data_IF_387525021993
#
_entry.id   IF_387525021993
#
_cell.length_a   1.000
_cell.length_b   1.000
_cell.length_c   1.000
_cell.angle_alpha   90.00
_cell.angle_beta   90.00
_cell.angle_gamma   90.00
#
_symmetry.space_group_name_H-M   'P 1'
#
loop_
_entity.id
_entity.type
_entity.pdbx_description
1 polymer ?
#
# COMPACT_ATOMS: atom_id res chain seq x y z
N UNK A 1 -9.91 -15.46 12.23
CA UNK A 1 -8.55 -15.18 11.22
C UNK A 1 -7.66 -14.06 11.82
N UNK A 2 -6.51 -14.26 11.60
CA UNK A 2 -5.81 -12.87 12.49
C UNK A 2 -5.50 -12.10 11.01
N UNK A 3 -6.50 -11.11 11.05
CA UNK A 3 -6.42 -10.06 9.98
C UNK A 3 -4.98 -9.52 9.86
N UNK A 4 -4.06 -9.78 9.01
CA UNK A 4 -2.49 -9.65 9.07
C UNK A 4 -2.03 -7.68 8.56
N UNK A 5 -3.52 -7.60 8.07
CA UNK A 5 -3.31 -6.11 7.65
C UNK A 5 -4.51 -5.80 8.35
N UNK A 6 -4.62 -4.04 8.90
CA UNK A 6 -5.72 -3.17 9.07
C UNK A 6 -5.28 -1.67 8.49
N UNK A 7 -6.67 -1.83 7.58
CA UNK A 7 -7.05 -0.61 6.39
C UNK A 7 -7.81 0.49 7.48
N UNK A 8 -7.35 1.90 7.32
CA UNK A 8 -9.06 2.59 7.62
C UNK A 8 -8.65 3.11 6.84
N UNK A 9 -9.92 4.05 6.17
CA UNK A 9 -10.24 5.01 5.02
C UNK A 9 -11.00 6.14 6.18
N UNK A 10 -10.23 7.64 5.66
CA UNK A 10 -10.83 9.09 5.55
C UNK A 10 -11.30 9.93 4.53
N UNK A 11 -12.43 10.59 4.77
CA UNK A 11 -12.54 11.45 3.34
C UNK A 11 -12.03 12.96 3.87
N UNK A 12 -10.67 13.26 2.84
CA UNK A 12 -10.53 14.66 2.74
C UNK A 12 -10.58 15.29 1.94
N UNK A 13 -10.92 16.41 1.65
CA UNK A 13 -11.02 17.92 0.66
C UNK A 13 -9.74 18.07 0.64
N UNK A 14 -9.32 17.98 -0.99
CA UNK A 14 -7.92 18.44 -1.77
C UNK A 14 -8.16 19.93 -1.55
N UNK A 15 -7.53 20.81 -0.82
CA UNK A 15 -7.29 22.06 -0.77
C UNK A 15 -7.43 22.91 -2.04
N UNK A 16 -6.50 22.25 -2.76
CA UNK A 16 -6.61 22.85 -4.24
C UNK A 16 -7.66 22.58 -5.50
N UNK A 17 -8.19 21.30 -5.25
CA UNK A 17 -9.51 21.40 -6.25
C UNK A 17 -11.16 21.54 -5.45
N UNK A 18 -11.01 21.35 -4.27
CA UNK A 18 -12.33 21.34 -3.37
C UNK A 18 -13.08 20.01 -3.76
N UNK A 19 -11.97 18.80 -4.13
CA UNK A 19 -13.01 17.17 -4.62
C UNK A 19 -12.40 16.56 -2.82
N UNK A 20 -13.38 15.99 -2.69
CA UNK A 20 -13.31 14.71 -1.91
C UNK A 20 -12.33 13.53 -2.04
N UNK A 21 -11.14 13.57 -1.41
CA UNK A 21 -10.23 12.44 -1.67
C UNK A 21 -10.09 11.79 -0.94
N UNK A 22 -10.51 10.44 -1.20
CA UNK A 22 -10.37 8.91 0.12
C UNK A 22 -8.89 8.94 0.65
N UNK A 23 -8.73 8.69 1.53
CA UNK A 23 -7.46 9.02 2.27
C UNK A 23 -7.08 7.48 2.39
N UNK A 24 -6.19 6.71 2.55
CA UNK A 24 -6.11 5.06 2.94
C UNK A 24 -5.23 4.93 4.12
N UNK A 25 -5.07 4.60 4.79
CA UNK A 25 -3.62 4.63 5.77
C UNK A 25 -4.07 2.77 6.31
N UNK A 26 -2.76 2.38 6.48
CA UNK A 26 -2.43 1.04 6.33
C UNK A 26 -1.27 0.75 7.35
N UNK A 27 -2.18 0.02 8.70
CA UNK A 27 -1.24 -0.30 9.45
C UNK A 27 -0.93 -1.76 9.72
N UNK A 28 0.65 -1.71 9.37
CA UNK A 28 1.14 -3.03 9.26
C UNK A 28 2.17 -3.26 10.54
N UNK A 29 1.81 -4.78 10.91
CA UNK A 29 2.39 -5.39 12.37
C UNK A 29 2.24 -7.30 11.89
N UNK A 30 3.08 -7.92 13.12
CA UNK A 30 3.34 -9.09 12.76
C UNK A 30 4.02 -9.60 11.43
N UNK A 31 3.59 -10.74 10.89
CA UNK A 31 4.07 -11.47 9.61
C UNK A 31 4.91 -10.78 8.40
N UNK A 32 3.82 -9.57 8.55
CA UNK A 32 3.28 -8.50 7.59
C UNK A 32 4.86 -7.94 7.69
N UNK A 33 5.05 -7.07 8.81
CA UNK A 33 6.10 -6.36 8.91
C UNK A 33 7.39 -6.95 9.14
N UNK A 34 7.79 -7.58 9.72
CA UNK A 34 8.55 -8.88 9.42
C UNK A 34 8.81 -9.27 7.63
N UNK A 35 8.05 -9.48 6.88
CA UNK A 35 8.48 -9.55 5.41
C UNK A 35 8.81 -8.43 5.12
N UNK A 36 8.40 -7.26 5.00
CA UNK A 36 8.47 -5.92 4.32
C UNK A 36 9.91 -5.94 4.46
N UNK A 37 10.42 -5.83 5.95
CA UNK A 37 11.91 -5.77 6.63
C UNK A 37 12.94 -6.36 5.92
N UNK A 38 12.41 -7.90 5.47
CA UNK A 38 13.22 -8.89 4.98
C UNK A 38 13.10 -8.30 3.18
N UNK A 39 12.24 -7.56 3.01
CA UNK A 39 12.63 -7.09 1.27
C UNK A 39 12.90 -5.99 1.37
N UNK A 40 13.19 -4.87 2.46
CA UNK A 40 14.26 -3.94 2.59
C UNK A 40 15.68 -4.59 2.62
N UNK A 41 15.91 -5.48 3.24
CA UNK A 41 17.36 -5.82 4.08
C UNK A 41 17.85 -6.41 2.57
N UNK A 42 17.16 -7.08 1.51
CA UNK A 42 17.55 -7.74 0.16
C UNK A 42 17.71 -6.82 -0.69
N UNK A 43 17.08 -5.71 -1.21
CA UNK A 43 17.02 -4.77 -2.34
C UNK A 43 17.08 -3.79 -1.56
N UNK A 44 18.18 -2.86 -2.02
CA UNK A 44 18.84 -1.77 -1.68
C UNK A 44 17.75 -0.19 -2.36
N UNK A 45 17.10 -0.97 -3.50
CA UNK A 45 15.72 -0.05 -3.80
C UNK A 45 14.78 0.55 -3.15
N UNK A 46 14.46 -0.28 -1.80
CA UNK A 46 13.90 -0.10 -0.73
C UNK A 46 14.08 0.11 0.49
N UNK A 47 14.13 1.72 0.78
CA UNK A 47 14.41 2.33 2.20
C UNK A 47 13.56 2.33 3.15
N UNK A 48 12.19 2.68 2.58
CA UNK A 48 11.47 2.84 3.79
C UNK A 48 10.65 1.67 3.60
N UNK A 49 9.48 1.20 4.73
CA UNK A 49 8.06 0.52 4.28
C UNK A 49 6.89 1.19 3.29
N UNK A 50 6.91 2.56 3.41
CA UNK A 50 6.05 2.79 2.35
C UNK A 50 6.48 2.52 0.65
N UNK A 51 8.11 2.25 0.43
CA UNK A 51 8.91 2.48 -0.91
C UNK A 51 7.92 0.63 -1.08
N UNK A 52 7.83 -0.48 -0.69
CA UNK A 52 7.67 -1.53 -0.72
C UNK A 52 5.89 -1.47 -0.71
N UNK A 53 5.45 -0.98 0.26
CA UNK A 53 3.87 -1.21 0.10
C UNK A 53 3.53 -0.54 -0.85
N UNK A 54 3.86 0.55 -1.69
CA UNK A 54 3.64 1.11 -3.05
C UNK A 54 3.98 0.56 -3.82
N UNK A 55 4.86 0.35 -4.43
CA UNK A 55 5.85 -0.62 -5.09
C UNK A 55 4.69 -1.90 -5.46
N UNK A 56 4.41 -2.76 -4.13
CA UNK A 56 3.97 -4.03 -4.29
C UNK A 56 1.91 -3.70 -4.83
N UNK A 57 1.51 -2.40 -4.24
CA UNK A 57 0.47 -1.67 -4.45
C UNK A 57 0.15 -1.68 -6.19
N UNK A 58 1.11 -0.99 -6.68
CA UNK A 58 1.31 -0.72 -8.09
C UNK A 58 1.27 -1.75 -8.89
N UNK A 59 2.16 -2.79 -8.65
CA UNK A 59 2.45 -4.30 -9.44
C UNK A 59 0.85 -5.00 -9.26
N UNK A 60 0.10 -4.91 -8.23
CA UNK A 60 -0.74 -5.53 -8.25
C UNK A 60 -1.90 -5.12 -8.85
N UNK A 61 -1.90 -3.72 -8.53
CA UNK A 61 -3.03 -2.96 -9.54
C UNK A 61 -2.87 -3.01 -10.92
N UNK A 62 -1.65 -3.01 -11.68
CA UNK A 62 -1.48 -3.57 -12.65
C UNK A 62 -1.54 -4.61 -13.59
N UNK A 63 -1.60 -5.95 -12.64
CA UNK A 63 -1.73 -7.39 -12.61
C UNK A 63 -3.62 -6.78 -12.76
N UNK A 64 -4.35 -6.45 -11.92
CA UNK A 64 -5.70 -6.18 -11.95
C UNK A 64 -6.51 -5.77 -13.29
N UNK A 65 -5.59 -4.45 -13.91
CA UNK A 65 -5.85 -4.15 -15.11
C UNK A 65 -5.81 -4.97 -16.27
N UNK A 66 -4.92 -5.66 -16.28
CA UNK A 66 -4.57 -6.84 -17.64
C UNK A 66 -6.01 -7.73 -17.19
N UNK A 67 -7.02 -7.72 -16.13
CA UNK A 67 -7.99 -8.90 -16.05
C UNK A 67 -9.16 -8.28 -17.05
N UNK A 68 -8.86 -6.57 -16.44
CA UNK A 68 -10.12 -5.50 -17.25
C UNK A 68 -10.22 -5.83 -18.37
N UNK A 69 -8.71 -5.69 -19.08
CA UNK A 69 -8.54 -5.33 -20.73
C UNK A 69 -8.55 -6.29 -21.40
N UNK A 70 -9.07 -7.56 -21.23
CA UNK A 70 -8.73 -8.58 -21.92
C UNK A 70 -10.63 -8.59 -22.55
#
# INVERSE_FOLDING_TARGET
MKKTISIMTEEFENEQTGEKVEGVTIMIDGMLKEFVNIVKSKDSKYQTTVDVIQDALMKGLEDIKKDFSK
#
